data_IF_307655076213
#
_entry.id   IF_307655076213
#
_cell.length_a   1.000
_cell.length_b   1.000
_cell.length_c   1.000
_cell.angle_alpha   90.00
_cell.angle_beta   90.00
_cell.angle_gamma   90.00
#
_symmetry.space_group_name_H-M   'P 1'
#
loop_
_entity.id
_entity.type
_entity.pdbx_description
1 polymer ?
#
# COMPACT_ATOMS: atom_id res chain seq x y z
N UNK A 1 17.07 11.58 13.60
CA UNK A 1 16.88 13.00 12.97
C UNK A 1 18.52 13.83 13.64
N UNK A 2 19.08 14.39 12.70
CA UNK A 2 20.50 14.75 12.63
C UNK A 2 20.18 16.01 11.71
N UNK A 3 21.23 17.26 11.90
CA UNK A 3 21.17 18.01 10.69
C UNK A 3 22.07 18.92 11.78
N UNK A 4 22.07 20.29 10.92
CA UNK A 4 23.02 21.43 10.86
C UNK A 4 22.59 22.19 12.35
N UNK A 5 23.51 22.72 13.29
CA UNK A 5 23.15 23.33 14.49
C UNK A 5 22.31 24.50 14.69
N UNK A 6 20.59 23.96 15.50
CA UNK A 6 19.61 25.07 15.21
C UNK A 6 18.81 24.45 14.84
N UNK A 7 18.78 23.10 14.20
CA UNK A 7 18.10 22.88 12.81
C UNK A 7 15.96 22.68 13.65
N UNK A 8 15.24 23.06 13.40
CA UNK A 8 13.94 22.94 13.80
C UNK A 8 13.22 21.31 12.93
N UNK A 9 13.04 20.92 14.45
CA UNK A 9 12.39 18.88 14.58
C UNK A 9 11.14 18.98 13.04
N UNK A 10 10.37 20.24 13.10
CA UNK A 10 9.10 20.49 12.08
C UNK A 10 8.82 21.43 12.01
N UNK A 11 8.00 21.64 10.89
CA UNK A 11 7.00 22.50 10.56
C UNK A 11 5.96 22.41 9.53
N UNK A 12 4.54 22.78 9.22
CA UNK A 12 3.73 22.52 8.75
C UNK A 12 3.21 24.05 8.11
N UNK A 13 2.56 23.95 7.00
CA UNK A 13 1.97 24.84 6.77
C UNK A 13 0.02 24.73 6.38
N UNK A 14 -0.36 23.56 6.88
CA UNK A 14 -1.27 22.94 6.65
C UNK A 14 -1.79 22.13 7.52
N UNK A 15 -3.10 21.81 8.18
CA UNK A 15 -3.49 20.54 9.39
C UNK A 15 -2.88 19.57 8.88
N UNK A 16 -1.73 19.31 10.12
CA UNK A 16 -1.44 18.03 10.35
C UNK A 16 -1.27 17.22 11.92
N UNK A 17 -0.92 16.24 11.58
CA UNK A 17 -0.89 15.28 12.93
C UNK A 17 0.01 15.04 13.01
N UNK A 18 1.57 14.71 13.83
CA UNK A 18 2.65 13.96 13.82
C UNK A 18 2.80 12.91 15.10
N UNK A 19 2.85 11.65 14.54
CA UNK A 19 3.46 10.76 15.17
C UNK A 19 5.11 10.48 15.19
N UNK A 20 5.65 10.92 16.69
CA UNK A 20 6.98 10.51 16.24
C UNK A 20 7.21 9.18 17.27
N UNK A 21 7.83 8.16 17.33
CA UNK A 21 7.83 7.08 18.00
C UNK A 21 9.46 6.66 17.39
N UNK A 22 9.69 6.22 19.23
CA UNK A 22 11.21 5.55 19.58
C UNK A 22 12.60 6.63 18.16
N UNK A 23 12.00 7.74 18.20
CA UNK A 23 12.93 8.97 17.45
C UNK A 23 13.99 9.32 18.31
N UNK A 24 15.41 9.25 17.58
CA UNK A 24 16.31 9.69 17.98
C UNK A 24 16.49 11.09 17.81
N UNK A 25 16.55 12.27 18.57
CA UNK A 25 17.01 13.52 18.01
C UNK A 25 18.65 13.86 18.48
N UNK A 26 19.60 14.77 17.55
CA UNK A 26 20.85 15.20 17.68
C UNK A 26 20.76 16.22 18.88
N UNK A 27 21.88 16.69 19.19
CA UNK A 27 22.29 17.43 19.70
C UNK A 27 22.02 19.19 19.65
N UNK A 28 22.08 18.85 18.15
CA UNK A 28 21.93 20.13 16.74
C UNK A 28 20.52 20.72 17.36
N UNK A 29 19.22 19.61 17.52
CA UNK A 29 18.38 20.09 17.36
C UNK A 29 18.04 21.35 18.32
N UNK A 30 17.15 22.34 17.64
CA UNK A 30 16.36 23.79 18.69
C UNK A 30 15.55 23.47 19.58
N UNK A 31 15.57 24.21 20.42
CA UNK A 31 14.32 24.03 21.74
C UNK A 31 13.51 24.93 20.84
N UNK A 32 12.42 24.03 19.84
CA UNK A 32 11.44 24.57 19.21
C UNK A 32 10.65 23.66 18.27
N UNK A 33 9.19 23.41 19.14
CA UNK A 33 8.12 22.50 19.00
C UNK A 33 8.03 22.26 17.53
N UNK A 34 7.32 21.44 17.48
CA UNK A 34 6.63 21.18 15.96
C UNK A 34 5.22 22.73 15.92
N UNK A 35 5.47 23.64 14.60
CA UNK A 35 4.71 24.36 14.72
C UNK A 35 4.01 24.68 13.30
N UNK A 36 2.71 25.32 13.40
CA UNK A 36 2.19 25.93 12.42
C UNK A 36 2.85 27.24 11.64
N UNK A 37 3.45 27.07 10.24
CA UNK A 37 4.02 27.97 9.31
C UNK A 37 2.87 28.99 8.96
N UNK A 38 2.97 30.29 9.73
CA UNK A 38 1.86 31.87 8.79
C UNK A 38 3.17 32.74 8.14
N UNK A 39 2.37 32.92 7.39
CA UNK A 39 2.74 34.15 6.53
C UNK A 39 2.11 35.31 7.03
N UNK A 40 2.79 36.64 6.85
CA UNK A 40 2.18 37.83 7.19
C UNK A 40 0.97 38.15 6.01
N UNK A 41 1.13 38.16 5.07
CA UNK A 41 0.10 37.52 4.29
C UNK A 41 -1.01 36.86 4.49
N UNK A 42 -2.38 37.14 5.03
CA UNK A 42 -2.91 36.07 5.59
C UNK A 42 -3.53 35.17 5.09
N UNK A 43 -3.52 35.96 3.18
CA UNK A 43 -4.58 35.43 2.47
C UNK A 43 -3.91 33.84 1.83
N UNK A 44 -2.63 33.46 2.32
CA UNK A 44 -1.99 32.62 1.85
C UNK A 44 -1.55 31.81 3.12
N UNK A 45 -2.73 32.43 4.78
CA UNK A 45 -2.43 31.17 5.78
C UNK A 45 -3.80 30.15 5.60
N UNK A 46 -3.31 28.64 5.85
CA UNK A 46 -4.83 27.84 5.72
C UNK A 46 -5.89 27.95 7.09
N UNK A 47 -7.02 27.56 7.30
CA UNK A 47 -7.53 27.28 8.12
C UNK A 47 -6.89 26.55 9.30
N UNK A 48 -6.59 26.63 10.67
CA UNK A 48 -6.45 25.69 11.42
C UNK A 48 -7.10 25.63 12.11
N UNK A 49 -7.82 24.73 12.58
CA UNK A 49 -9.28 24.49 13.13
C UNK A 49 -9.24 23.10 14.69
N UNK A 50 -7.86 22.43 14.29
CA UNK A 50 -7.39 21.27 14.86
C UNK A 50 -6.60 21.24 16.48
N UNK A 51 -5.60 22.64 16.33
CA UNK A 51 -4.91 23.13 17.00
C UNK A 51 -3.70 21.90 16.98
N UNK A 52 -2.66 22.47 17.96
CA UNK A 52 -1.34 21.51 17.74
C UNK A 52 -1.58 19.63 17.90
N UNK A 53 -1.41 18.98 17.04
CA UNK A 53 -1.69 17.71 16.81
C UNK A 53 -0.04 16.48 16.84
N UNK A 54 0.70 17.37 17.47
CA UNK A 54 2.21 16.08 17.82
C UNK A 54 1.74 15.55 19.11
N UNK A 55 2.20 13.86 18.65
CA UNK A 55 2.50 12.88 19.81
C UNK A 55 3.84 12.33 19.51
N UNK A 56 4.21 11.84 20.60
CA UNK A 56 5.48 11.26 21.36
C UNK A 56 5.43 10.56 22.49
N UNK A 57 6.39 9.25 21.57
CA UNK A 57 6.22 8.07 22.42
C UNK A 57 8.10 7.70 22.33
N UNK A 58 8.86 7.68 23.56
CA UNK A 58 10.05 7.40 23.46
C UNK A 58 10.88 8.14 22.73
N UNK A 59 10.84 9.28 22.62
CA UNK A 59 11.72 10.20 21.95
C UNK A 59 13.40 10.65 22.85
N UNK A 60 13.88 10.67 22.35
CA UNK A 60 15.12 11.12 23.10
C UNK A 60 16.05 12.14 22.43
N UNK A 61 16.18 13.12 22.89
CA UNK A 61 17.94 13.82 22.01
C UNK A 61 18.74 13.22 23.25
N UNK A 62 20.14 13.85 21.80
CA UNK A 62 21.27 13.47 22.49
C UNK A 62 21.49 14.76 23.54
N UNK A 63 21.80 14.78 24.98
CA UNK A 63 22.05 15.58 25.30
C UNK A 63 20.73 16.32 26.48
N UNK A 64 21.34 17.31 26.99
CA UNK A 64 19.70 17.96 27.42
C UNK A 64 18.20 17.88 26.54
N UNK A 65 17.60 17.24 26.97
CA UNK A 65 16.29 16.83 26.97
C UNK A 65 15.25 18.26 27.15
N UNK A 66 14.25 18.10 26.14
CA UNK A 66 13.15 19.60 25.88
C UNK A 66 11.51 19.21 26.64
N UNK A 67 11.10 19.38 26.97
CA UNK A 67 9.82 18.80 27.49
C UNK A 67 8.89 18.38 27.02
N UNK A 68 8.96 19.20 25.98
CA UNK A 68 7.56 19.72 24.69
C UNK A 68 7.53 18.81 23.72
N UNK A 69 8.53 17.27 24.21
CA UNK A 69 8.17 16.07 23.08
C UNK A 69 8.11 15.13 24.19
N UNK A 70 7.88 15.50 25.92
CA UNK A 70 7.56 14.27 26.01
C UNK A 70 6.66 13.29 25.94
N UNK A 71 6.43 12.12 26.71
CA UNK A 71 5.76 11.04 25.97
C UNK A 71 4.28 11.67 26.27
N UNK A 72 3.51 11.55 25.32
CA UNK A 72 1.91 12.12 25.46
C UNK A 72 0.86 11.35 24.55
N UNK A 73 1.67 10.17 23.71
CA UNK A 73 0.72 9.29 22.99
C UNK A 73 -0.53 9.10 23.48
N UNK A 74 -0.56 8.70 24.83
CA UNK A 74 -2.14 8.13 25.22
C UNK A 74 -3.25 9.23 25.35
N UNK A 75 -2.64 10.80 24.80
CA UNK A 75 -3.33 12.06 24.44
C UNK A 75 -3.90 11.83 23.14
N UNK A 76 -3.44 11.03 22.57
CA UNK A 76 -3.60 11.04 21.01
C UNK A 76 -5.51 10.46 21.00
N UNK A 77 -6.33 10.73 19.79
CA UNK A 77 -7.06 10.52 19.00
C UNK A 77 -7.51 8.51 19.28
N UNK A 78 -8.21 8.14 20.11
CA UNK A 78 -8.21 6.95 20.34
C UNK A 78 -7.01 5.85 21.16
N UNK A 79 -6.02 7.04 21.75
CA UNK A 79 -5.32 6.63 22.40
C UNK A 79 -4.54 5.50 21.87
N UNK A 80 -3.89 5.85 20.58
CA UNK A 80 -3.34 4.04 20.63
C UNK A 80 -2.24 3.98 21.17
N UNK A 81 -1.73 2.32 20.97
CA UNK A 81 -0.82 1.96 21.99
C UNK A 81 0.55 2.25 20.75
N UNK A 82 1.83 2.20 20.95
CA UNK A 82 3.06 2.52 19.82
C UNK A 82 2.77 1.17 18.67
N UNK A 83 2.24 -0.37 19.30
CA UNK A 83 2.26 -0.91 18.78
C UNK A 83 1.15 -1.23 17.27
N UNK A 84 0.00 -0.49 17.79
CA UNK A 84 -1.20 0.28 16.93
C UNK A 84 -0.56 0.84 15.63
N UNK A 85 0.66 1.76 15.80
CA UNK A 85 0.91 3.24 14.59
C UNK A 85 1.60 2.27 13.63
N UNK A 86 1.10 1.29 12.57
CA UNK A 86 1.33 0.67 11.77
C UNK A 86 1.37 1.36 10.21
N UNK A 87 1.84 1.61 9.37
CA UNK A 87 1.67 1.89 8.15
C UNK A 87 -0.05 1.67 7.60
N UNK A 88 -0.44 0.48 7.88
CA UNK A 88 -1.73 0.01 7.86
C UNK A 88 -3.00 0.92 8.45
N UNK A 89 -2.39 1.24 9.48
CA UNK A 89 -3.42 2.02 10.73
C UNK A 89 -3.28 3.54 9.91
N UNK A 90 -2.18 3.77 9.49
CA UNK A 90 -1.95 5.43 9.27
C UNK A 90 -2.85 5.77 8.08
N UNK A 91 -2.85 4.83 7.02
CA UNK A 91 -3.43 5.09 6.16
C UNK A 91 -5.06 4.16 5.87
N UNK A 92 -5.47 3.71 7.45
CA UNK A 92 -7.04 3.47 7.64
C UNK A 92 -7.13 2.42 6.78
N UNK A 93 -6.30 1.29 6.60
CA UNK A 93 -6.51 -0.32 5.53
C UNK A 93 -6.39 0.03 4.37
N UNK A 94 -6.00 1.72 3.69
CA UNK A 94 -6.08 1.73 2.12
C UNK A 94 -4.42 1.42 1.58
N UNK A 95 -3.82 1.22 2.42
CA UNK A 95 -2.34 0.85 2.00
C UNK A 95 -1.72 0.42 2.87
N UNK A 96 -1.09 -1.50 2.90
CA UNK A 96 -0.42 -2.00 4.12
C UNK A 96 0.70 -2.51 3.06
N UNK A 97 1.56 -2.11 3.46
CA UNK A 97 3.10 -2.10 2.42
C UNK A 97 3.88 -3.57 2.91
N UNK A 98 3.25 -3.82 4.52
CA UNK A 98 3.49 -4.94 5.09
C UNK A 98 3.20 -6.43 5.15
N UNK A 99 2.16 -6.09 4.17
CA UNK A 99 1.24 -7.40 4.00
C UNK A 99 2.32 -8.43 2.73
N UNK A 100 2.13 -9.43 3.64
CA UNK A 100 2.57 -10.58 2.69
C UNK A 100 1.94 -11.96 1.65
N UNK A 101 0.27 -11.68 2.14
CA UNK A 101 -0.39 -12.38 0.85
C UNK A 101 -0.04 -12.81 -0.44
N UNK A 102 -0.20 -13.53 -1.06
CA UNK A 102 -0.24 -13.72 -2.64
C UNK A 102 -1.01 -12.87 -3.10
N UNK A 103 -0.54 -12.51 -4.78
CA UNK A 103 -1.76 -11.80 -5.22
C UNK A 103 -2.57 -13.31 -6.02
N UNK A 104 -4.02 -12.84 -5.91
CA UNK A 104 -4.52 -13.93 -6.27
C UNK A 104 -5.86 -13.57 -7.42
N UNK A 105 -6.61 -14.33 -8.46
CA UNK A 105 -7.69 -14.44 -9.57
C UNK A 105 -8.59 -14.79 -8.82
N UNK A 106 -9.48 -13.42 -9.05
CA UNK A 106 -11.11 -13.51 -8.31
C UNK A 106 -11.96 -14.00 -9.60
N UNK A 107 -11.75 -14.12 -10.85
CA UNK A 107 -12.73 -14.01 -11.96
C UNK A 107 -11.77 -15.06 -12.87
N UNK A 108 -12.36 -14.79 -13.75
CA UNK A 108 -12.48 -15.19 -15.45
C UNK A 108 -13.61 -14.61 -16.23
N UNK A 109 -13.72 -14.61 -17.47
CA UNK A 109 -14.30 -14.44 -18.53
C UNK A 109 -14.00 -15.51 -19.80
N UNK A 110 -14.35 -16.21 -20.20
CA UNK A 110 -14.11 -16.65 -21.60
C UNK A 110 -14.71 -16.20 -23.09
N UNK A 111 -13.96 -15.75 -24.12
CA UNK A 111 -14.17 -15.72 -25.21
C UNK A 111 -13.63 -16.60 -26.27
N UNK A 112 -14.08 -17.66 -26.84
CA UNK A 112 -13.44 -18.52 -27.69
C UNK A 112 -12.01 -19.36 -26.97
N UNK A 113 -10.74 -18.71 -27.75
CA UNK A 113 -9.46 -19.11 -27.57
C UNK A 113 -9.11 -18.18 -26.77
N UNK A 114 -9.11 -16.95 -26.11
CA UNK A 114 -9.18 -15.95 -25.22
C UNK A 114 -9.85 -15.97 -23.59
N UNK A 115 -9.18 -15.87 -22.71
CA UNK A 115 -9.53 -15.66 -21.04
C UNK A 115 -8.84 -14.42 -20.68
N UNK A 116 -10.10 -13.56 -19.94
CA UNK A 116 -9.58 -12.41 -19.46
C UNK A 116 -9.83 -12.94 -17.89
N UNK A 117 -8.25 -12.89 -17.41
CA UNK A 117 -8.21 -13.10 -15.59
C UNK A 117 -8.53 -11.76 -14.99
N UNK A 118 -9.24 -11.77 -13.84
CA UNK A 118 -9.99 -10.45 -13.11
C UNK A 118 -8.76 -11.05 -11.75
N UNK A 119 -8.06 -10.06 -11.28
CA UNK A 119 -7.23 -10.29 -10.11
C UNK A 119 -7.86 -9.06 -8.88
N UNK A 120 -7.31 -9.87 -7.96
CA UNK A 120 -8.25 -9.07 -6.80
C UNK A 120 -7.51 -7.69 -6.31
N UNK A 121 -6.70 -6.65 -6.74
CA UNK A 121 -6.56 -6.06 -6.52
C UNK A 121 -5.24 -5.22 -8.17
N UNK A 122 -4.63 -4.01 -8.36
CA UNK A 122 -3.82 -3.58 -9.52
C UNK A 122 -2.83 -4.61 -9.74
N UNK A 123 -2.29 -4.86 -11.06
CA UNK A 123 -1.42 -5.41 -10.96
C UNK A 123 -0.42 -5.01 -12.38
N UNK A 124 0.84 -5.55 -12.13
CA UNK A 124 2.06 -5.17 -13.24
C UNK A 124 2.32 -6.62 -14.06
N UNK A 125 2.79 -6.59 -14.83
CA UNK A 125 3.50 -7.65 -15.88
C UNK A 125 5.30 -7.38 -16.19
N UNK A 126 5.94 -8.29 -15.68
CA UNK A 126 6.60 -8.65 -16.15
C UNK A 126 7.20 -9.83 -16.98
N UNK A 127 8.09 -9.71 -17.96
CA UNK A 127 8.25 -10.36 -19.34
C UNK A 127 7.03 -11.22 -20.37
N UNK A 128 6.88 -12.07 -20.16
CA UNK A 128 5.66 -12.67 -21.31
C UNK A 128 5.05 -13.65 -20.39
N UNK A 129 4.18 -13.20 -19.43
CA UNK A 129 3.22 -14.55 -18.75
C UNK A 129 2.55 -15.67 -19.49
N UNK A 130 3.34 -16.73 -19.20
CA UNK A 130 2.37 -18.01 -19.75
C UNK A 130 2.02 -19.22 -18.42
N UNK A 131 0.43 -19.57 -18.37
CA UNK A 131 0.62 -20.52 -17.38
C UNK A 131 0.10 -21.79 -18.46
N UNK A 132 -0.19 -22.39 -18.04
CA UNK A 132 -0.42 -24.23 -18.09
C UNK A 132 -1.15 -24.40 -17.09
N UNK A 133 -2.14 -25.61 -17.60
CA UNK A 133 -3.37 -26.16 -16.55
C UNK A 133 -2.77 -27.63 -16.78
N UNK A 134 -3.25 -28.44 -15.78
CA UNK A 134 -3.32 -29.83 -15.30
C UNK A 134 -3.18 -30.71 -16.64
N UNK A 135 -4.09 -30.72 -17.96
CA UNK A 135 -4.07 -31.22 -19.29
C UNK A 135 -2.87 -30.80 -20.02
N UNK A 136 -1.89 -29.91 -19.39
CA UNK A 136 -1.12 -29.24 -20.38
C UNK A 136 -1.23 -28.20 -21.29
N UNK A 137 -2.58 -27.80 -21.46
CA UNK A 137 -3.03 -26.80 -22.35
C UNK A 137 -2.41 -25.62 -22.29
N UNK A 138 -1.62 -24.37 -22.76
CA UNK A 138 -1.20 -23.48 -22.43
C UNK A 138 -1.54 -22.18 -22.72
N UNK A 139 -1.40 -21.22 -21.97
CA UNK A 139 -1.97 -19.95 -21.78
C UNK A 139 -1.22 -18.97 -21.95
N UNK A 140 -1.07 -17.93 -23.46
CA UNK A 140 -0.05 -16.96 -23.15
C UNK A 140 -1.16 -15.33 -23.50
N UNK A 141 -0.04 -14.53 -22.56
CA UNK A 141 -0.69 -13.05 -22.24
C UNK A 141 -0.78 -12.52 -23.80
N UNK A 142 -1.93 -12.08 -23.78
CA UNK A 142 -1.84 -10.54 -25.07
C UNK A 142 -1.51 -9.69 -24.72
N UNK A 143 -1.07 -8.65 -25.91
CA UNK A 143 -1.07 -7.33 -25.90
C UNK A 143 -2.16 -6.32 -25.75
N UNK A 144 -2.33 -6.11 -24.68
CA UNK A 144 -3.56 -5.20 -24.58
C UNK A 144 -3.33 -3.79 -24.04
N UNK A 145 -4.27 -2.99 -24.17
CA UNK A 145 -4.25 -1.07 -23.43
C UNK A 145 -4.66 -1.71 -22.22
N UNK A 146 -3.84 -0.78 -21.41
CA UNK A 146 -3.58 -0.71 -19.84
C UNK A 146 -4.84 -0.01 -19.51
N UNK A 147 -6.21 -0.21 -19.84
CA UNK A 147 -7.64 0.57 -19.84
C UNK A 147 -8.17 -0.09 -17.96
N UNK A 148 -8.13 -1.51 -18.24
CA UNK A 148 -8.50 -2.43 -16.84
C UNK A 148 -6.92 -3.11 -16.29
N UNK A 149 -5.95 -2.40 -15.42
CA UNK A 149 -5.03 -2.77 -14.97
C UNK A 149 -5.19 -4.00 -13.89
N UNK A 150 -6.21 -3.63 -13.22
CA UNK A 150 -7.06 -5.63 -13.14
C UNK A 150 -7.41 -6.75 -13.67
N UNK A 151 -7.09 -6.81 -14.86
CA UNK A 151 -7.38 -7.65 -15.92
C UNK A 151 -6.38 -8.26 -16.57
N UNK A 152 -6.00 -8.93 -17.00
CA UNK A 152 -5.38 -9.44 -18.09
C UNK A 152 -5.58 -10.48 -18.69
N UNK A 153 -5.56 -10.79 -20.17
CA UNK A 153 -6.01 -11.19 -21.11
C UNK A 153 -4.98 -12.20 -21.56
N UNK A 154 -5.18 -13.47 -21.71
CA UNK A 154 -4.43 -14.74 -21.99
C UNK A 154 -5.47 -15.35 -23.60
N UNK A 155 -4.59 -15.92 -24.24
CA UNK A 155 -4.81 -17.03 -25.55
C UNK A 155 -4.25 -18.56 -25.46
N UNK A 156 -4.94 -19.34 -25.92
CA UNK A 156 -4.01 -21.06 -26.14
C UNK A 156 -4.36 -21.27 -27.84
N UNK A 157 -4.07 -22.26 -28.28
CA UNK A 157 -4.12 -22.33 -29.22
C UNK A 157 -5.72 -23.12 -30.08
N UNK A 158 -6.41 -23.32 -28.66
CA UNK A 158 -7.58 -23.88 -28.99
C UNK A 158 -8.67 -23.11 -28.74
N UNK A 159 -9.92 -23.80 -28.19
CA UNK A 159 -11.22 -22.87 -27.74
C UNK A 159 -10.81 -23.34 -26.16
N UNK A 160 -11.05 -22.30 -25.48
CA UNK A 160 -10.59 -22.24 -23.85
C UNK A 160 -12.45 -22.85 -23.28
N UNK A 161 -12.29 -24.17 -22.49
CA UNK A 161 -13.47 -24.26 -22.09
C UNK A 161 -13.47 -23.91 -20.40
N UNK A 162 -14.11 -23.91 -19.17
CA UNK A 162 -14.40 -23.53 -18.01
C UNK A 162 -13.61 -24.84 -17.62
N UNK A 163 -13.46 -26.35 -17.67
CA UNK A 163 -12.81 -27.49 -17.26
C UNK A 163 -11.56 -27.35 -17.95
N UNK A 164 -10.78 -26.30 -18.50
CA UNK A 164 -9.48 -25.73 -18.62
C UNK A 164 -8.81 -25.14 -17.67
N UNK A 165 -9.85 -24.11 -16.84
CA UNK A 165 -9.49 -23.55 -15.76
C UNK A 165 -9.43 -23.81 -14.18
N UNK A 166 -10.12 -25.31 -14.08
CA UNK A 166 -10.53 -25.92 -13.28
C UNK A 166 -9.18 -26.51 -12.72
N UNK A 167 -8.67 -26.19 -11.02
CA UNK A 167 -7.70 -27.15 -10.48
C UNK A 167 -6.67 -26.11 -10.77
N UNK A 168 -5.31 -26.16 -10.34
CA UNK A 168 -4.01 -25.68 -10.38
C UNK A 168 -3.73 -25.35 -11.94
N UNK A 169 -3.32 -23.87 -11.85
CA UNK A 169 -2.63 -23.56 -12.96
C UNK A 169 -1.47 -22.77 -12.58
N UNK A 170 -0.39 -23.38 -13.36
CA UNK A 170 1.24 -23.14 -13.16
C UNK A 170 1.61 -22.37 -13.70
N UNK A 171 2.31 -20.89 -13.63
CA UNK A 171 3.02 -20.15 -14.28
C UNK A 171 4.26 -20.57 -14.78
N UNK A 172 4.34 -20.73 -16.13
CA UNK A 172 5.98 -20.88 -16.32
C UNK A 172 6.45 -19.74 -16.95
N UNK A 173 6.23 -19.08 -17.31
CA UNK A 173 7.13 -17.70 -17.71
C UNK A 173 6.63 -15.69 -17.47
N UNK A 174 7.67 -15.42 -17.15
CA UNK A 174 6.85 -14.08 -17.25
C UNK A 174 6.46 -14.20 -15.59
N UNK A 175 5.86 -12.66 -15.23
CA UNK A 175 5.55 -12.53 -13.58
C UNK A 175 4.41 -11.36 -13.69
N UNK A 176 3.60 -11.92 -13.08
CA UNK A 176 2.42 -10.98 -12.64
C UNK A 176 2.79 -10.58 -11.01
N UNK A 177 2.46 -9.31 -10.79
CA UNK A 177 3.16 -8.58 -9.52
C UNK A 177 1.83 -8.17 -9.15
N UNK A 178 1.64 -7.53 -7.70
CA UNK A 178 0.80 -6.58 -7.44
C UNK A 178 1.33 -5.08 -7.36
N UNK A 179 0.56 -4.32 -7.95
CA UNK A 179 1.78 -2.73 -8.74
C UNK A 179 0.70 -2.14 -7.37
N UNK A 180 0.73 -2.50 -6.07
CA UNK A 180 0.64 -1.93 -5.29
C UNK A 180 1.60 -1.32 -4.27
N UNK A 181 2.15 -0.54 -3.94
CA UNK A 181 3.94 -0.65 -3.53
C UNK A 181 3.89 -1.52 -2.07
N UNK A 182 4.90 -1.94 -1.66
CA UNK A 182 5.18 -2.63 -0.64
C UNK A 182 6.27 -2.90 -0.58
N UNK A 183 6.99 -3.72 0.98
CA UNK A 183 8.43 -3.60 1.24
C UNK A 183 8.66 -5.11 0.84
N UNK A 184 7.45 -6.17 0.54
CA UNK A 184 7.74 -6.93 -0.35
C UNK A 184 7.15 -7.17 -1.78
N UNK A 185 7.81 -8.09 -2.37
CA UNK A 185 6.94 -8.14 -3.62
C UNK A 185 5.90 -9.19 -3.43
N UNK A 186 4.78 -8.92 -4.38
CA UNK A 186 3.26 -9.94 -4.10
C UNK A 186 3.07 -10.41 -5.34
N UNK A 187 3.60 -11.22 -5.68
CA UNK A 187 3.86 -11.99 -7.02
C UNK A 187 2.24 -13.15 -7.39
N UNK A 188 1.61 -13.40 -8.60
CA UNK A 188 0.92 -14.71 -8.24
C UNK A 188 1.50 -15.98 -7.53
N UNK A 189 2.60 -16.23 -7.94
CA UNK A 189 3.28 -17.58 -7.59
C UNK A 189 3.47 -18.17 -8.56
N UNK A 190 4.04 -19.17 -8.33
CA UNK A 190 4.87 -20.63 -9.89
C UNK A 190 2.99 -21.50 -9.90
N UNK A 191 2.15 -21.27 -8.58
CA UNK A 191 0.87 -21.87 -9.09
C UNK A 191 -0.23 -21.55 -8.58
N UNK A 192 -1.65 -21.09 -9.24
CA UNK A 192 -2.33 -20.15 -8.99
C UNK A 192 -3.73 -21.15 -9.09
N UNK A 193 -4.97 -20.90 -8.38
CA UNK A 193 -6.30 -21.40 -8.52
C UNK A 193 -6.94 -20.07 -9.09
N UNK A 194 -8.00 -20.24 -10.09
CA UNK A 194 -9.25 -19.40 -10.09
C UNK A 194 -10.28 -19.29 -8.88
N UNK A 195 -9.97 -18.58 -7.97
CA UNK A 195 -11.72 -18.73 -7.28
C UNK A 195 -13.43 -18.50 -8.30
N UNK A 196 -13.87 -19.29 -8.18
CA UNK A 196 -15.04 -18.84 -9.02
C UNK A 196 -15.93 -18.03 -8.89
N UNK A 197 -16.12 -16.76 -10.15
CA UNK A 197 -16.42 -15.33 -9.97
C UNK A 197 -17.27 -15.22 -8.43
N UNK A 198 -16.82 -14.47 -7.44
CA UNK A 198 -17.18 -14.13 -6.49
C UNK A 198 -18.37 -12.95 -7.30
N UNK A 199 -20.11 -13.71 -6.91
CA UNK A 199 -21.05 -12.71 -7.06
C UNK A 199 -20.87 -11.44 -6.84
N UNK A 200 -20.68 -10.42 -6.96
CA UNK A 200 -20.88 -9.12 -6.82
C UNK A 200 -22.35 -9.03 -6.25
N UNK A 201 -22.35 -9.43 -4.64
CA UNK A 201 -23.35 -8.29 -4.22
C UNK A 201 -23.16 -7.27 -3.95
N UNK A 202 -23.54 -6.44 -4.73
CA UNK A 202 -23.55 -5.01 -5.07
C UNK A 202 -24.69 -4.86 -3.34
N UNK A 203 -24.03 -5.02 -2.66
CA UNK A 203 -24.97 -4.08 -1.21
C UNK A 203 -25.51 -2.30 -1.85
N UNK A 204 -26.67 -2.43 -1.98
CA UNK A 204 -27.05 -1.22 -1.93
C UNK A 204 -26.99 -0.44 -0.98
N UNK A 205 -25.98 1.00 -0.76
CA UNK A 205 -26.28 2.07 -0.01
C UNK A 205 -26.33 3.27 -1.41
#
# INVERSE_FOLDING_TARGET
FDGVEGFYLGRHHYEAQFYLLDCRFSANMADKPIFLHAYDDPTRNNPYYHGDRNYFYNCRKTGAPYAWYNDNLSAAPGSPSPEDITPAWTFGGKWDPERRDPLTVTGYALNGNSVILTFAELVSVRGEPEFQNQKGKTFRILRQRFTDIDKLRFAAGTEIGKEDLAGELRLQSGDIIASIAGVYERSLGGSFNITSPATKKYGAK
#
